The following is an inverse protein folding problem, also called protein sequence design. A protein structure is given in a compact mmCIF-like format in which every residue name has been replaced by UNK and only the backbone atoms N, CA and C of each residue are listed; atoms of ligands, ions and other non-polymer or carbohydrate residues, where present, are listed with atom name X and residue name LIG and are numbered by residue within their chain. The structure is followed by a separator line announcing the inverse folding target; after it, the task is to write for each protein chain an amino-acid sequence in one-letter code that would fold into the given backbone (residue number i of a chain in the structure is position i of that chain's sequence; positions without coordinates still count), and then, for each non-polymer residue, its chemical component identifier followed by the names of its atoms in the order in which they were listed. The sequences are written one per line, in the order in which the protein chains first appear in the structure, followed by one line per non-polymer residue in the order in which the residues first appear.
data_IF_223757003698
#
_entry.id   IF_223757003698
#
_cell.length_a   1.000
_cell.length_b   1.000
_cell.length_c   1.000
_cell.angle_alpha   90.00
_cell.angle_beta   90.00
_cell.angle_gamma   90.00
#
_symmetry.space_group_name_H-M   'P 1'
#
loop_
_entity.id
_entity.type
_entity.pdbx_description
1 polymer ?
#
# COMPACT_ATOMS: atom_id res chain seq x y z
N UNK A 1 -9.98 0.98 -8.27
CA UNK A 1 -10.26 -0.05 -7.65
C UNK A 1 -10.22 1.20 -6.12
N UNK A 2 -9.17 2.08 -6.04
CA UNK A 2 -9.11 2.97 -5.16
C UNK A 2 -9.80 4.43 -5.93
N UNK A 3 -10.18 4.95 -7.16
CA UNK A 3 -11.28 5.93 -7.47
C UNK A 3 -12.17 5.48 -6.84
N UNK A 4 -12.42 4.41 -7.15
CA UNK A 4 -13.80 4.12 -7.00
C UNK A 4 -13.96 3.78 -5.31
N UNK A 5 -13.39 3.88 -4.43
CA UNK A 5 -13.33 3.34 -3.22
C UNK A 5 -13.56 5.01 -2.51
N UNK A 6 -12.19 5.95 -3.15
CA UNK A 6 -12.85 7.34 -3.10
C UNK A 6 -14.28 8.23 -2.95
N UNK A 7 -14.54 7.69 -4.25
CA UNK A 7 -15.84 8.74 -4.75
C UNK A 7 -17.30 7.67 -3.01
N UNK A 8 -16.73 6.70 -3.03
CA UNK A 8 -17.79 6.09 -2.29
C UNK A 8 -17.67 6.13 -0.78
N UNK A 9 -16.54 7.40 -0.56
CA UNK A 9 -16.23 7.55 0.57
C UNK A 9 -15.40 6.58 1.40
N UNK A 10 -14.98 5.20 1.07
CA UNK A 10 -15.02 4.26 1.67
C UNK A 10 -13.23 4.15 1.67
N UNK A 11 -12.35 5.52 1.06
CA UNK A 11 -10.64 5.52 1.37
C UNK A 11 -10.73 7.05 1.70
N UNK A 12 -9.37 7.17 2.78
CA UNK A 12 -9.51 8.75 3.00
C UNK A 12 -8.89 8.95 1.73
N UNK A 13 -9.27 10.08 1.06
CA UNK A 13 -8.23 11.08 0.17
C UNK A 13 -6.81 11.36 0.39
N UNK A 14 -6.30 11.26 1.78
CA UNK A 14 -5.29 11.62 2.19
C UNK A 14 -4.49 10.47 2.17
N UNK A 15 -4.81 9.03 1.91
CA UNK A 15 -4.19 7.69 1.41
C UNK A 15 -3.53 7.77 0.38
N UNK A 16 -2.30 7.48 0.32
CA UNK A 16 -1.79 7.61 -1.16
C UNK A 16 -1.14 6.17 -0.99
N UNK A 17 -0.95 5.41 -2.57
CA UNK A 17 -0.53 4.30 -3.08
C UNK A 17 0.01 4.48 -4.07
N UNK A 18 1.30 3.81 -4.35
CA UNK A 18 1.92 3.83 -5.56
C UNK A 18 3.21 2.99 -5.40
N UNK A 19 3.46 2.24 -6.43
CA UNK A 19 5.00 1.35 -6.31
C UNK A 19 5.95 1.95 -5.72
N UNK A 20 6.55 0.98 -5.10
CA UNK A 20 8.04 1.32 -4.65
C UNK A 20 9.18 1.13 -6.08
N UNK A 21 10.09 2.73 -5.92
CA UNK A 21 10.83 2.43 -7.38
C UNK A 21 11.59 1.67 -7.44
N UNK A 22 11.79 0.73 -8.82
CA UNK A 22 12.67 -0.52 -9.01
C UNK A 22 12.49 -1.89 -8.46
N UNK A 23 10.89 -1.90 -7.24
CA UNK A 23 9.90 -3.40 -7.24
C UNK A 23 8.72 -3.19 -7.52
N UNK A 24 8.80 -3.59 -8.80
CA UNK A 24 7.62 -3.98 -9.67
C UNK A 24 6.36 -4.30 -8.92
N UNK A 25 6.82 -5.18 -7.62
CA UNK A 25 5.95 -6.09 -7.31
C UNK A 25 5.38 -5.31 -5.67
N UNK A 26 6.42 -4.38 -5.48
CA UNK A 26 6.09 -3.71 -4.04
C UNK A 26 5.42 -2.54 -3.58
N UNK A 27 4.56 -2.06 -3.14
CA UNK A 27 3.74 -1.08 -2.72
C UNK A 27 3.80 -0.37 -1.34
N UNK A 28 3.71 1.04 -2.04
CA UNK A 28 3.72 2.04 -0.74
C UNK A 28 2.73 2.37 -0.57
N UNK A 29 2.14 2.16 0.89
CA UNK A 29 1.10 2.85 1.21
C UNK A 29 1.44 4.28 2.51
N UNK A 30 0.60 5.20 2.25
CA UNK A 30 0.78 6.04 3.17
C UNK A 30 -0.35 6.24 3.53
N UNK A 31 -0.42 6.16 4.95
CA UNK A 31 -1.50 6.49 5.80
C UNK A 31 -1.96 7.54 6.79
N UNK A 32 -0.71 7.61 7.14
CA UNK A 32 -1.02 9.30 8.13
C UNK A 32 0.20 10.41 7.88
N UNK A 33 0.82 11.55 8.28
CA UNK A 33 1.59 12.34 8.08
C UNK A 33 3.25 11.82 8.17
N UNK A 34 3.39 10.77 8.91
CA UNK A 34 4.72 10.12 8.55
C UNK A 34 4.37 8.67 8.64
N UNK A 35 3.17 7.88 8.72
CA UNK A 35 2.67 6.62 8.25
C UNK A 35 3.07 6.11 7.27
N UNK A 36 3.57 4.79 7.43
CA UNK A 36 4.12 4.26 5.47
C UNK A 36 3.84 2.89 5.87
N UNK A 37 3.59 1.87 5.07
CA UNK A 37 3.96 0.85 5.13
C UNK A 37 4.46 0.03 3.39
N UNK A 38 5.02 -0.72 3.15
CA UNK A 38 5.28 -1.65 1.83
C UNK A 38 4.14 -2.85 2.18
N UNK A 39 3.56 -3.60 0.62
CA UNK A 39 2.82 -4.43 1.00
C UNK A 39 3.13 -4.51 -0.43
N UNK A 40 3.04 -5.82 -0.60
CA UNK A 40 2.64 -7.25 -2.03
C UNK A 40 0.84 -7.53 -1.72
N UNK A 41 0.33 -7.54 -2.88
CA UNK A 41 -0.95 -7.99 -2.95
C UNK A 41 -0.79 -9.07 -3.86
N UNK A 42 -1.50 -9.74 -4.61
CA UNK A 42 -2.03 -10.74 -5.30
C UNK A 42 -3.75 -11.19 -5.18
N UNK A 43 -4.22 -11.79 -6.17
CA UNK A 43 -5.34 -12.39 -6.36
C UNK A 43 -5.20 -13.59 -6.63
N UNK A 44 -5.61 -14.61 -5.69
CA UNK A 44 -5.33 -16.17 -5.69
C UNK A 44 -6.94 -16.54 -6.43
N UNK A 45 -6.44 -17.93 -7.15
CA UNK A 45 -7.55 -19.00 -8.15
C UNK A 45 -9.00 -18.89 -7.52
N UNK A 46 -9.25 -18.41 -5.99
CA UNK A 46 -10.47 -18.20 -5.83
C UNK A 46 -11.06 -16.99 -5.84
N UNK A 47 -10.19 -15.90 -6.43
CA UNK A 47 -10.90 -14.37 -6.37
C UNK A 47 -10.23 -13.56 -5.25
N UNK A 48 -9.76 -13.88 -3.77
CA UNK A 48 -9.43 -13.51 -2.98
C UNK A 48 -8.47 -12.48 -2.89
N UNK A 49 -7.57 -11.43 -1.87
CA UNK A 49 -6.84 -10.76 -2.34
C UNK A 49 -5.67 -11.49 -0.95
N UNK A 50 -4.46 -11.63 -1.27
CA UNK A 50 -3.64 -12.00 -0.27
C UNK A 50 -2.63 -10.89 -0.17
N UNK A 51 -2.81 -9.90 1.05
CA UNK A 51 -2.04 -8.75 1.45
C UNK A 51 -0.44 -9.33 2.03
N UNK A 52 0.43 -9.29 1.71
CA UNK A 52 1.58 -9.76 2.42
C UNK A 52 2.42 -8.39 2.61
N UNK A 53 2.58 -8.05 4.22
CA UNK A 53 2.92 -7.02 4.60
C UNK A 53 4.09 -7.22 4.82
N UNK A 54 5.31 -5.90 4.60
CA UNK A 54 6.48 -6.68 4.33
C UNK A 54 6.82 -5.22 5.70
N UNK A 55 6.82 -4.04 5.56
CA UNK A 55 7.15 -3.00 6.66
C UNK A 55 5.96 -2.06 6.88
N UNK A 56 6.28 -1.49 8.31
CA UNK A 56 5.28 -0.73 8.48
C UNK A 56 5.83 -0.02 9.84
N UNK A 57 5.69 1.56 9.71
CA UNK A 57 6.36 2.55 10.71
C UNK A 57 6.53 3.74 9.50
N UNK A 58 7.61 4.67 9.88
CA UNK A 58 7.68 5.82 9.21
C UNK A 58 8.18 6.14 7.71
N UNK A 59 8.61 7.41 7.76
CA UNK A 59 9.69 7.35 6.46
C UNK A 59 10.91 6.45 7.02
N UNK A 60 11.35 6.51 7.93
CA UNK A 60 12.59 5.44 8.39
C UNK A 60 12.58 3.89 7.49
N UNK A 61 11.28 3.17 7.62
CA UNK A 61 10.98 1.89 6.42
C UNK A 61 11.99 2.27 5.37
N UNK A 62 12.60 2.58 4.59
CA UNK A 62 12.72 2.88 3.49
C UNK A 62 14.43 2.70 3.31
N UNK A 63 14.94 2.95 4.68
CA UNK A 63 16.70 3.37 5.35
C UNK A 63 17.49 1.84 5.50
N UNK A 64 16.84 1.09 5.08
CA UNK A 64 17.67 -0.09 6.21
C UNK A 64 17.20 -1.41 4.56
N UNK A 65 18.09 -1.88 4.19
CA UNK A 65 17.84 -3.00 3.37
C UNK A 65 16.74 -4.44 4.27
#
# INVERSE_FOLDING_TARGET
MLDEGLKRGLVDPRLRFKRVQGHRDVWELSFDRDGRATLRYERLPGGELLIEWRRVGGHDIFAAP
#
